data_IF_729345259754
#
_entry.id   IF_729345259754
#
_cell.length_a   1.000
_cell.length_b   1.000
_cell.length_c   1.000
_cell.angle_alpha   90.00
_cell.angle_beta   90.00
_cell.angle_gamma   90.00
#
_symmetry.space_group_name_H-M   'P 1'
#
loop_
_entity.id
_entity.type
_entity.pdbx_description
1 polymer ?
#
# COMPACT_ATOMS: atom_id res chain seq x y z
N UNK A 1 -33.16 0.42 -29.88
CA UNK A 1 -31.88 1.15 -29.89
C UNK A 1 -31.77 1.15 -28.14
N UNK A 2 -32.31 1.98 -27.45
CA UNK A 2 -32.50 2.37 -26.16
C UNK A 2 -32.05 0.81 -24.70
N UNK A 3 -32.75 -0.35 -24.97
CA UNK A 3 -32.54 -1.42 -24.68
C UNK A 3 -31.15 -2.13 -25.34
N UNK A 4 -30.33 -1.55 -26.50
CA UNK A 4 -29.10 -2.54 -26.42
C UNK A 4 -28.56 -1.26 -25.75
N UNK A 5 -28.18 -0.28 -25.15
CA UNK A 5 -27.53 0.82 -24.68
C UNK A 5 -27.37 0.44 -23.37
N UNK A 6 -28.54 0.59 -22.96
CA UNK A 6 -28.93 0.24 -21.43
C UNK A 6 -28.11 -1.26 -21.50
N UNK A 7 -28.42 -2.65 -21.99
CA UNK A 7 -27.52 -3.70 -21.89
C UNK A 7 -25.75 -3.75 -22.17
N UNK A 8 -25.57 -3.01 -22.78
CA UNK A 8 -24.12 -2.64 -22.81
C UNK A 8 -23.77 -2.02 -21.78
N UNK A 9 -24.23 -0.96 -21.24
CA UNK A 9 -23.96 -0.53 -19.71
C UNK A 9 -24.03 -1.06 -18.77
N UNK A 10 -25.19 -2.28 -18.39
CA UNK A 10 -25.17 -3.46 -17.41
C UNK A 10 -23.71 -3.92 -17.89
N UNK A 11 -23.22 -4.71 -18.71
CA UNK A 11 -22.36 -5.36 -18.77
C UNK A 11 -20.98 -4.85 -18.89
N UNK A 12 -20.92 -3.71 -19.07
CA UNK A 12 -20.17 -2.26 -18.81
C UNK A 12 -19.88 -2.80 -16.97
N UNK A 13 -20.55 -2.05 -16.59
CA UNK A 13 -20.60 -2.29 -14.91
C UNK A 13 -20.63 -3.32 -14.38
N UNK A 14 -20.98 -4.26 -14.69
CA UNK A 14 -20.60 -5.96 -14.11
C UNK A 14 -19.28 -6.10 -14.54
N UNK A 15 -18.45 -5.63 -15.44
CA UNK A 15 -16.84 -6.01 -16.28
C UNK A 15 -16.07 -5.34 -15.08
N UNK A 16 -16.80 -4.11 -14.82
CA UNK A 16 -15.76 -2.95 -13.85
C UNK A 16 -16.19 -3.60 -12.11
N UNK A 17 -16.78 -3.91 -11.81
CA UNK A 17 -17.47 -4.30 -10.81
C UNK A 17 -16.64 -5.95 -10.91
N UNK A 18 -16.46 -6.56 -11.35
CA UNK A 18 -15.48 -7.53 -11.42
C UNK A 18 -14.39 -7.60 -11.25
N UNK A 19 -13.62 -6.51 -12.29
CA UNK A 19 -12.07 -5.91 -12.05
C UNK A 19 -11.98 -5.64 -10.77
N UNK A 20 -13.01 -4.61 -10.39
CA UNK A 20 -12.90 -4.42 -8.84
C UNK A 20 -12.79 -5.52 -7.53
N UNK A 21 -13.53 -6.68 -7.77
CA UNK A 21 -13.15 -7.82 -6.96
C UNK A 21 -11.90 -8.51 -7.09
N UNK A 22 -11.61 -8.71 -7.84
CA UNK A 22 -9.68 -9.31 -8.37
C UNK A 22 -8.73 -8.88 -7.71
N UNK A 23 -7.39 -9.06 -7.51
CA UNK A 23 -6.51 -8.57 -7.29
C UNK A 23 -5.86 -7.19 -8.31
N UNK A 24 -6.48 -7.37 -9.77
CA UNK A 24 -5.77 -6.54 -10.54
C UNK A 24 -6.68 -4.80 -9.91
N UNK A 25 -7.84 -5.02 -9.27
CA UNK A 25 -8.67 -3.56 -9.01
C UNK A 25 -8.01 -3.63 -7.65
N UNK A 26 -7.78 -4.47 -6.76
CA UNK A 26 -7.29 -3.52 -5.76
C UNK A 26 -5.61 -3.52 -5.63
N UNK A 27 -5.05 -3.94 -6.77
CA UNK A 27 -3.79 -2.97 -7.17
C UNK A 27 -3.84 -1.71 -7.64
N UNK A 28 -4.60 -1.73 -8.71
CA UNK A 28 -4.79 -0.14 -8.92
C UNK A 28 -5.21 0.46 -7.75
N UNK A 29 -6.24 0.47 -6.49
CA UNK A 29 -6.32 1.16 -5.71
C UNK A 29 -4.92 0.94 -4.30
N UNK A 30 -4.55 0.34 -4.74
CA UNK A 30 -3.13 -0.04 -4.15
C UNK A 30 -2.31 1.26 -3.97
N UNK A 31 -2.08 1.03 -5.57
CA UNK A 31 -0.85 2.12 -6.04
C UNK A 31 -1.56 3.45 -6.16
N UNK A 32 -2.97 3.60 -6.30
CA UNK A 32 -3.54 5.19 -6.15
C UNK A 32 -3.22 5.53 -4.61
N UNK A 33 -3.25 4.57 -3.86
CA UNK A 33 -3.53 4.99 -2.12
C UNK A 33 -1.80 5.28 -1.61
N UNK A 34 -0.46 4.54 -2.32
CA UNK A 34 0.56 4.40 -1.76
C UNK A 34 1.29 3.76 -2.72
N UNK A 35 1.77 4.40 -4.18
CA UNK A 35 2.40 3.90 -5.11
C UNK A 35 3.86 3.40 -4.19
N UNK A 36 4.64 3.71 -3.54
CA UNK A 36 5.45 3.16 -2.96
C UNK A 36 5.93 1.86 -1.94
N UNK A 37 4.56 1.82 -1.30
CA UNK A 37 4.27 0.40 -0.63
C UNK A 37 3.73 -0.36 -1.94
N UNK A 38 2.81 0.16 -2.92
CA UNK A 38 2.61 -1.16 -3.82
C UNK A 38 4.00 -1.40 -4.22
N UNK A 39 5.07 -0.99 -4.71
CA UNK A 39 5.93 -1.16 -5.24
C UNK A 39 6.90 -2.07 -4.33
N UNK A 40 6.83 -2.16 -3.68
CA UNK A 40 7.77 -2.89 -2.20
C UNK A 40 6.85 -3.98 -2.35
N UNK A 41 5.79 -4.13 -2.53
CA UNK A 41 5.21 -5.54 -3.00
C UNK A 41 4.85 -5.88 -3.97
N UNK A 42 6.14 -5.80 -5.10
CA UNK A 42 6.21 -6.17 -5.94
C UNK A 42 4.84 -5.33 -7.29
N UNK A 43 4.45 -4.59 -6.77
CA UNK A 43 3.46 -4.31 -8.00
C UNK A 43 3.84 -2.99 -8.58
N UNK A 44 3.87 -2.93 -10.32
CA UNK A 44 4.83 -2.12 -10.54
C UNK A 44 3.58 -0.82 -10.83
N UNK A 45 3.68 0.32 -10.21
CA UNK A 45 2.74 1.19 -10.37
C UNK A 45 2.25 2.20 -11.63
N UNK A 46 3.22 1.98 -12.84
CA UNK A 46 3.62 2.55 -14.21
C UNK A 46 2.63 1.74 -14.92
N UNK A 47 2.74 0.30 -14.58
CA UNK A 47 1.73 -0.51 -15.18
C UNK A 47 0.55 -0.24 -14.99
N UNK A 48 0.16 -0.63 -13.37
CA UNK A 48 -1.30 0.04 -13.08
C UNK A 48 -1.79 1.06 -13.69
N UNK A 49 -1.15 2.11 -13.49
CA UNK A 49 -1.54 3.32 -14.65
C UNK A 49 -1.85 3.19 -15.61
N UNK A 50 -0.94 2.69 -16.16
CA UNK A 50 -1.27 2.48 -18.03
C UNK A 50 -2.49 1.67 -17.73
N UNK A 51 -2.98 0.22 -17.10
CA UNK A 51 -3.95 -0.42 -17.22
C UNK A 51 -5.14 0.27 -16.67
N UNK A 52 -5.18 1.22 -15.96
CA UNK A 52 -6.53 1.80 -15.26
C UNK A 52 -6.74 2.98 -15.84
N UNK A 53 -5.87 3.80 -17.21
CA UNK A 53 -6.05 4.74 -17.78
C UNK A 53 -6.64 4.04 -19.15
N UNK A 54 -5.93 2.56 -19.71
CA UNK A 54 -6.54 2.13 -20.75
C UNK A 54 -8.30 1.98 -20.40
N UNK A 55 -8.33 1.05 -19.42
CA UNK A 55 -10.08 0.64 -19.32
C UNK A 55 -10.83 2.15 -19.20
N UNK A 56 -10.48 2.92 -18.54
CA UNK A 56 -10.83 3.93 -18.24
C UNK A 56 -11.44 4.70 -19.77
N UNK A 57 -10.76 4.34 -20.86
CA UNK A 57 -10.46 5.10 -21.94
C UNK A 57 -11.34 4.38 -22.70
N UNK A 58 -11.24 2.69 -22.71
CA UNK A 58 -12.23 1.99 -23.58
C UNK A 58 -13.20 2.09 -22.81
N UNK A 59 -13.87 2.17 -21.47
CA UNK A 59 -15.31 2.85 -21.03
C UNK A 59 -15.76 3.77 -21.97
N UNK A 60 -15.32 4.70 -22.00
CA UNK A 60 -15.26 6.45 -22.31
C UNK A 60 -15.37 6.02 -24.08
N UNK A 61 -14.43 5.71 -24.69
CA UNK A 61 -14.84 5.29 -26.04
C UNK A 61 -16.08 4.30 -26.23
N UNK A 62 -16.26 3.24 -25.46
CA UNK A 62 -17.64 2.97 -25.50
C UNK A 62 -18.54 3.02 -25.19
N UNK A 63 -18.78 4.32 -24.57
CA UNK A 63 -19.86 5.30 -24.14
C UNK A 63 -19.85 6.15 -24.98
N UNK A 64 -18.73 7.36 -25.84
CA UNK A 64 -18.39 7.50 -26.81
C UNK A 64 -19.43 7.35 -28.14
N UNK A 65 -18.91 5.96 -28.61
CA UNK A 65 -19.71 5.19 -29.77
C UNK A 65 -21.04 4.99 -29.52
N UNK A 66 -21.90 4.77 -28.36
CA UNK A 66 -22.56 4.23 -27.69
C UNK A 66 -23.69 5.74 -28.03
N UNK A 67 -23.17 6.52 -28.06
CA UNK A 67 -24.07 8.32 -27.89
C UNK A 67 -24.72 8.73 -29.01
N UNK A 68 -23.93 8.17 -30.33
CA UNK A 68 -25.03 8.48 -31.64
C UNK A 68 -25.93 7.63 -31.85
N UNK A 69 -26.18 6.40 -31.39
CA UNK A 69 -27.14 5.47 -31.27
C UNK A 69 -28.30 5.65 -30.31
N UNK A 70 -27.73 6.59 -29.35
CA UNK A 70 -28.86 6.78 -28.26
C UNK A 70 -29.74 7.90 -29.02
N UNK A 71 -29.16 8.80 -29.71
CA UNK A 71 -29.75 10.28 -30.27
C UNK A 71 -29.55 9.95 -31.85
N UNK A 72 -30.38 9.11 -32.32
CA UNK A 72 -31.00 8.53 -33.45
C UNK A 72 -31.48 10.06 -34.31
N UNK A 73 -31.57 10.76 -33.73
CA UNK A 73 -32.23 12.73 -34.76
C UNK A 73 -31.10 13.21 -34.12
N UNK A 74 -30.01 12.93 -34.36
CA UNK A 74 -28.61 13.90 -34.44
C UNK A 74 -28.17 14.58 -36.03
N UNK A 75 -29.55 15.85 -35.82
CA UNK A 75 -28.96 16.83 -36.66
C UNK A 75 -27.77 17.35 -35.93
N UNK A 76 -26.28 16.97 -36.44
CA UNK A 76 -25.36 17.36 -35.82
C UNK A 76 -25.22 18.66 -35.93
N UNK A 77 -26.03 19.75 -35.25
CA UNK A 77 -26.50 21.11 -35.37
C UNK A 77 -24.87 21.98 -34.73
N UNK A 78 -24.44 22.65 -35.56
CA UNK A 78 -23.07 22.98 -34.92
C UNK A 78 -23.32 23.25 -33.32
N UNK A 79 -24.48 24.09 -32.89
CA UNK A 79 -24.67 24.63 -31.83
C UNK A 79 -25.60 23.45 -31.05
N UNK A 80 -25.37 22.14 -30.77
CA UNK A 80 -26.01 20.97 -29.96
C UNK A 80 -25.88 21.01 -28.97
N UNK A 81 -24.86 21.82 -28.54
CA UNK A 81 -24.80 21.43 -26.73
C UNK A 81 -24.18 20.61 -26.28
N UNK A 82 -24.23 19.01 -27.08
CA UNK A 82 -23.86 18.02 -26.26
C UNK A 82 -22.18 17.87 -25.53
N UNK A 83 -21.53 19.23 -26.23
CA UNK A 83 -19.76 18.71 -25.56
C UNK A 83 -19.45 20.46 -25.03
N UNK A 84 -20.63 20.94 -24.47
CA UNK A 84 -20.51 21.93 -24.02
C UNK A 84 -20.04 22.05 -22.55
N UNK A 85 -19.36 23.26 -21.95
CA UNK A 85 -18.63 23.36 -20.36
C UNK A 85 -19.79 22.87 -19.45
N UNK A 86 -21.17 23.04 -19.79
CA UNK A 86 -22.08 23.06 -18.54
C UNK A 86 -22.12 21.01 -19.06
N UNK A 87 -22.31 20.40 -19.83
CA UNK A 87 -22.12 18.88 -19.97
C UNK A 87 -20.82 18.37 -19.48
N UNK A 88 -19.58 18.87 -19.87
CA UNK A 88 -18.77 18.38 -19.31
C UNK A 88 -18.78 18.80 -17.82
N UNK A 89 -18.99 20.26 -17.26
CA UNK A 89 -18.96 19.80 -15.84
C UNK A 89 -20.05 18.77 -15.11
N UNK A 90 -20.73 18.63 -15.89
CA UNK A 90 -21.63 17.49 -15.33
C UNK A 90 -21.21 16.07 -14.96
N UNK A 91 -20.55 15.90 -16.09
CA UNK A 91 -20.03 14.43 -16.11
C UNK A 91 -19.10 14.17 -14.77
N UNK A 92 -18.41 15.39 -14.57
CA UNK A 92 -17.06 15.02 -13.50
C UNK A 92 -18.02 15.42 -12.33
N UNK A 93 -18.74 16.15 -12.09
CA UNK A 93 -20.10 16.23 -11.13
C UNK A 93 -20.65 14.90 -10.56
N UNK A 94 -21.08 14.50 -11.67
CA UNK A 94 -21.27 12.83 -11.52
C UNK A 94 -20.62 11.76 -10.81
N UNK A 95 -19.22 11.64 -11.17
CA UNK A 95 -18.37 11.39 -10.66
C UNK A 95 -17.44 11.31 -9.01
N UNK A 96 -17.73 12.74 -9.08
CA UNK A 96 -17.35 13.35 -7.87
C UNK A 96 -18.20 12.88 -6.32
N UNK A 97 -19.44 13.85 -6.90
CA UNK A 97 -20.68 13.79 -6.03
C UNK A 97 -20.78 12.28 -5.61
N UNK A 98 -20.95 11.43 -6.69
CA UNK A 98 -21.01 10.05 -6.79
C UNK A 98 -19.90 9.43 -6.03
N UNK A 99 -19.14 10.21 -5.83
CA UNK A 99 -17.49 9.26 -4.92
C UNK A 99 -16.48 8.87 -6.11
N UNK A 100 -15.34 9.19 -6.26
CA UNK A 100 -14.61 9.12 -7.40
C UNK A 100 -13.74 7.34 -7.18
N UNK A 101 -13.51 6.65 -6.34
CA UNK A 101 -13.49 5.62 -5.97
C UNK A 101 -14.62 4.04 -5.64
N UNK A 102 -15.83 4.76 -6.10
CA UNK A 102 -16.60 3.56 -5.92
C UNK A 102 -17.47 3.39 -6.73
N UNK A 103 -17.71 2.66 -7.11
CA UNK A 103 -18.52 1.90 -8.67
C UNK A 103 -20.17 2.13 -8.44
N UNK A 104 -20.74 1.79 -6.58
CA UNK A 104 -22.07 2.59 -6.47
C UNK A 104 -22.14 3.54 -6.35
N UNK A 105 -20.97 3.96 -5.60
CA UNK A 105 -21.05 5.83 -5.98
C UNK A 105 -21.49 6.71 -7.47
N UNK A 106 -20.74 6.19 -8.39
CA UNK A 106 -21.22 6.24 -10.18
C UNK A 106 -22.24 6.49 -10.28
N UNK A 107 -22.79 5.44 -10.11
CA UNK A 107 -24.35 5.01 -10.29
C UNK A 107 -25.48 5.63 -9.06
N UNK A 108 -25.13 6.18 -8.15
CA UNK A 108 -25.84 7.17 -7.03
C UNK A 108 -25.44 8.37 -7.55
N UNK A 109 -24.61 8.50 -8.23
CA UNK A 109 -24.03 10.19 -8.76
C UNK A 109 -25.07 10.83 -9.98
N UNK A 110 -24.98 9.16 -10.90
CA UNK A 110 -26.10 9.82 -11.90
C UNK A 110 -27.63 9.56 -11.48
N UNK A 111 -27.89 9.34 -10.39
CA UNK A 111 -29.72 8.98 -9.71
C UNK A 111 -29.73 10.22 -9.91
N UNK A 112 -28.51 10.79 -9.04
CA UNK A 112 -28.66 12.59 -7.82
C UNK A 112 -28.81 13.51 -8.94
N UNK A 113 -27.74 13.56 -9.82
CA UNK A 113 -27.46 14.87 -10.55
C UNK A 113 -28.31 14.55 -12.00
N UNK A 114 -28.56 13.08 -12.38
CA UNK A 114 -29.23 13.24 -13.67
C UNK A 114 -30.90 12.77 -13.56
N UNK A 115 -31.02 11.76 -12.71
CA UNK A 115 -32.81 11.40 -12.68
C UNK A 115 -33.18 12.47 -11.80
N UNK A 116 -33.19 12.67 -10.78
CA UNK A 116 -33.80 13.57 -9.30
C UNK A 116 -34.26 14.72 -10.19
N UNK A 117 -33.41 15.40 -11.59
CA UNK A 117 -33.87 17.02 -11.56
C UNK A 117 -34.97 16.77 -12.83
N UNK A 118 -34.85 15.20 -13.46
CA UNK A 118 -35.97 15.13 -14.30
C UNK A 118 -37.20 14.83 -13.43
N UNK A 119 -37.19 13.99 -12.57
CA UNK A 119 -38.61 13.50 -12.23
C UNK A 119 -38.96 15.05 -11.21
N UNK A 120 -38.17 15.56 -10.56
CA UNK A 120 -38.79 16.61 -10.07
C UNK A 120 -38.68 18.24 -10.22
N UNK A 121 -38.48 18.29 -11.61
CA UNK A 121 -38.46 19.55 -12.55
C UNK A 121 -39.50 20.95 -12.04
N UNK A 122 -40.04 20.77 -11.49
CA UNK A 122 -41.11 21.58 -10.86
C UNK A 122 -40.39 22.41 -9.82
N UNK A 123 -39.57 21.97 -8.91
CA UNK A 123 -39.21 22.29 -7.75
C UNK A 123 -37.73 23.38 -7.69
N UNK A 124 -37.67 25.07 -7.79
CA UNK A 124 -36.31 26.01 -7.72
C UNK A 124 -35.21 25.54 -6.93
N UNK A 125 -35.55 24.61 -5.66
CA UNK A 125 -34.60 24.19 -4.93
C UNK A 125 -33.63 23.25 -5.70
N UNK A 126 -34.15 22.12 -6.75
CA UNK A 126 -33.65 20.84 -7.51
C UNK A 126 -33.22 21.87 -8.72
N UNK A 127 -33.80 22.77 -9.25
CA UNK A 127 -32.74 23.66 -10.01
C UNK A 127 -31.46 24.02 -9.39
N UNK A 128 -31.86 24.75 -8.48
CA UNK A 128 -30.54 25.38 -8.05
C UNK A 128 -29.36 24.55 -7.29
N UNK A 129 -29.94 23.58 -6.76
CA UNK A 129 -29.06 22.01 -6.57
C UNK A 129 -28.28 21.98 -7.91
N UNK A 130 -28.84 21.30 -9.17
CA UNK A 130 -28.53 20.63 -10.06
C UNK A 130 -27.92 22.11 -11.29
N UNK A 131 -27.77 23.20 -10.40
CA UNK A 131 -26.80 24.48 -10.95
C UNK A 131 -25.75 24.00 -11.14
N UNK A 132 -24.32 24.48 -12.07
CA UNK A 132 -22.61 24.98 -11.85
C UNK A 132 -22.82 25.35 -10.29
N UNK A 133 -23.14 26.40 -9.81
CA UNK A 133 -22.84 26.99 -8.35
C UNK A 133 -23.16 25.95 -7.29
N UNK A 134 -24.84 25.47 -7.30
CA UNK A 134 -25.12 24.47 -6.64
C UNK A 134 -24.23 23.27 -6.15
N UNK A 135 -23.47 22.32 -7.51
CA UNK A 135 -22.70 21.37 -7.82
C UNK A 135 -21.88 21.64 -6.81
N UNK A 136 -21.02 22.61 -7.48
CA UNK A 136 -19.80 23.58 -6.77
C UNK A 136 -19.79 23.78 -5.14
N UNK A 137 -20.73 23.79 -4.76
CA UNK A 137 -21.28 23.93 -2.89
C UNK A 137 -21.07 22.72 -2.55
N UNK A 138 -21.62 21.95 -3.44
CA UNK A 138 -21.97 20.07 -2.33
C UNK A 138 -20.38 20.15 -2.85
N UNK A 139 -19.88 19.90 -3.88
CA UNK A 139 -18.27 19.54 -4.27
C UNK A 139 -17.47 20.10 -2.91
N UNK A 140 -17.46 21.07 -2.75
CA UNK A 140 -16.91 21.59 -1.37
C UNK A 140 -17.30 21.11 -0.08
N UNK A 141 -18.54 20.93 0.57
CA UNK A 141 -19.26 20.56 1.62
C UNK A 141 -18.94 19.00 1.62
N UNK A 142 -18.77 18.08 0.49
CA UNK A 142 -19.02 16.45 0.34
C UNK A 142 -17.90 16.34 -0.42
N UNK A 143 -15.95 16.31 -0.08
CA UNK A 143 -15.04 15.72 -0.80
C UNK A 143 -15.38 14.24 -1.08
N UNK A 144 -15.72 13.43 0.30
CA UNK A 144 -15.89 12.15 -0.17
C UNK A 144 -17.48 11.40 -1.23
N UNK A 145 -17.85 12.36 -1.31
CA UNK A 145 -19.33 11.75 -2.06
C UNK A 145 -20.37 11.33 -1.19
N UNK A 146 -21.82 11.54 -1.73
CA UNK A 146 -22.53 10.75 -0.98
C UNK A 146 -22.73 9.06 -0.58
N UNK A 147 -21.35 8.24 -0.71
CA UNK A 147 -21.05 7.23 -0.59
C UNK A 147 -20.46 7.33 1.07
N UNK A 148 -20.06 7.96 0.82
CA UNK A 148 -19.39 8.57 2.82
C UNK A 148 -20.43 8.29 3.45
N UNK A 149 -21.58 8.97 2.91
CA UNK A 149 -22.79 9.50 3.63
C UNK A 149 -23.84 7.74 4.08
N UNK A 150 -24.00 6.76 2.97
CA UNK A 150 -24.44 5.82 3.38
C UNK A 150 -23.42 4.77 4.16
N UNK A 151 -22.07 4.38 3.90
CA UNK A 151 -21.50 3.77 4.54
C UNK A 151 -21.62 4.07 6.36
N UNK A 152 -21.65 5.51 6.86
CA UNK A 152 -21.77 6.34 7.85
C UNK A 152 -23.14 5.43 8.84
N UNK A 153 -24.29 6.06 7.80
CA UNK A 153 -25.47 5.40 8.40
C UNK A 153 -25.33 3.70 8.46
N UNK A 154 -24.97 3.16 7.53
CA UNK A 154 -24.80 1.67 7.67
C UNK A 154 -24.45 1.24 8.96
N UNK A 155 -22.99 1.69 9.02
CA UNK A 155 -21.94 1.04 10.34
C UNK A 155 -22.64 1.27 11.50
N UNK A 156 -23.25 3.04 11.82
CA UNK A 156 -24.14 3.19 13.05
C UNK A 156 -24.93 2.03 13.16
N UNK A 157 -26.30 1.60 11.86
CA UNK A 157 -27.26 0.96 11.76
C UNK A 157 -26.71 -0.53 12.40
N UNK A 158 -25.64 -1.00 11.87
CA UNK A 158 -24.99 -2.35 12.14
C UNK A 158 -24.42 -2.22 13.24
N UNK A 159 -23.97 -1.22 13.86
CA UNK A 159 -23.20 -0.90 15.28
C UNK A 159 -24.30 -0.98 16.36
N UNK A 160 -25.70 -0.21 15.96
CA UNK A 160 -26.34 -0.31 17.06
C UNK A 160 -27.38 -1.68 17.20
N UNK A 161 -27.54 -2.71 16.06
CA UNK A 161 -27.90 -3.78 16.12
C UNK A 161 -27.37 -4.96 16.19
N UNK A 162 -26.13 -4.79 16.24
CA UNK A 162 -24.80 -5.73 16.73
C UNK A 162 -24.85 -5.11 18.67
N UNK A 163 -25.13 -3.93 18.90
CA UNK A 163 -25.17 -3.87 20.47
C UNK A 163 -26.64 -4.55 20.83
N UNK A 164 -27.54 -4.55 19.81
CA UNK A 164 -28.81 -5.10 20.66
C UNK A 164 -28.90 -6.86 20.54
N UNK A 165 -28.42 -6.99 19.91
CA UNK A 165 -28.21 -8.66 19.15
C UNK A 165 -27.41 -9.61 20.17
N UNK A 166 -26.27 -8.95 20.70
CA UNK A 166 -25.18 -9.76 21.00
C UNK A 166 -24.85 -10.66 20.35
N UNK A 167 -24.37 -9.84 19.02
CA UNK A 167 -24.12 -11.10 17.68
C UNK A 167 -22.59 -10.39 17.77
N UNK A 168 -21.72 -11.04 18.17
CA UNK A 168 -20.68 -11.18 18.07
C UNK A 168 -20.01 -12.47 16.78
N UNK A 169 -19.00 -11.75 15.73
CA UNK A 169 -18.59 -12.04 14.41
C UNK A 169 -17.97 -13.53 15.02
N UNK A 170 -18.08 -14.78 14.68
CA UNK A 170 -17.58 -16.04 14.86
C UNK A 170 -16.14 -16.19 14.97
N UNK A 171 -15.69 -16.45 16.33
CA UNK A 171 -14.21 -16.66 16.68
C UNK A 171 -13.63 -17.98 15.88
N UNK A 172 -13.07 -17.80 14.96
CA UNK A 172 -12.67 -19.01 14.46
C UNK A 172 -11.15 -18.93 14.92
N UNK A 173 -11.26 -19.54 16.28
CA UNK A 173 -9.69 -19.74 16.79
C UNK A 173 -8.84 -20.97 16.26
N UNK A 174 -9.16 -21.47 15.46
CA UNK A 174 -7.96 -22.00 14.78
C UNK A 174 -6.78 -22.03 14.65
N UNK A 175 -5.51 -21.96 15.42
CA UNK A 175 -4.34 -21.41 15.35
C UNK A 175 -3.95 -22.71 14.00
N UNK A 176 -3.92 -22.18 12.74
CA UNK A 176 -3.37 -22.92 12.12
C UNK A 176 -1.64 -22.94 11.76
N UNK A 177 -0.74 -23.81 11.76
CA UNK A 177 0.48 -23.59 11.52
C UNK A 177 1.09 -22.75 10.40
N UNK A 178 1.59 -21.97 10.47
CA UNK A 178 2.00 -21.16 9.09
C UNK A 178 2.97 -22.42 8.51
N UNK A 179 3.15 -23.52 8.99
CA UNK A 179 3.91 -24.22 8.07
C UNK A 179 3.31 -24.57 6.55
N UNK A 180 1.85 -24.11 6.21
CA UNK A 180 1.38 -24.02 4.92
C UNK A 180 1.65 -22.65 4.08
N UNK A 181 2.26 -21.99 4.45
CA UNK A 181 2.07 -20.38 3.92
C UNK A 181 3.57 -20.01 3.17
N UNK A 182 4.38 -20.52 3.83
CA UNK A 182 5.45 -20.61 3.58
C UNK A 182 5.64 -21.88 2.60
N UNK A 183 5.75 -20.99 0.76
CA UNK A 183 6.58 -22.18 0.19
C UNK A 183 7.84 -22.61 0.70
N UNK A 184 8.48 -23.31 1.28
CA UNK A 184 9.59 -23.79 2.01
C UNK A 184 10.06 -24.20 0.12
N UNK A 185 10.69 -22.63 -0.40
CA UNK A 185 11.89 -23.31 -1.06
C UNK A 185 12.36 -23.96 -0.67
N UNK A 186 13.34 -25.12 -0.29
CA UNK A 186 14.07 -25.69 -0.25
C UNK A 186 15.42 -25.42 -0.97
N UNK A 187 15.78 -23.58 -0.23
CA UNK A 187 16.95 -23.30 -0.86
C UNK A 187 17.64 -24.77 -1.35
N UNK A 188 18.31 -25.13 -1.99
CA UNK A 188 19.62 -25.45 -2.13
C UNK A 188 20.63 -23.96 -1.33
N UNK A 189 21.63 -25.04 -0.86
CA UNK A 189 22.89 -24.51 -0.34
C UNK A 189 23.37 -23.35 -0.94
N UNK A 190 22.31 -22.45 -1.69
CA UNK A 190 23.56 -21.41 -2.67
C UNK A 190 23.82 -20.26 -1.26
N UNK A 191 24.87 -20.54 -0.80
CA UNK A 191 25.59 -20.15 -0.18
C UNK A 191 25.63 -18.08 0.09
N UNK A 192 25.20 -17.44 -1.38
CA UNK A 192 24.85 -16.23 -1.53
C UNK A 192 24.80 -15.27 -0.56
N UNK A 193 25.16 -14.54 -0.44
CA UNK A 193 24.57 -13.51 0.92
C UNK A 193 23.36 -12.56 0.63
N UNK A 194 22.27 -12.50 1.32
CA UNK A 194 21.25 -11.74 1.51
C UNK A 194 21.42 -10.52 0.43
N UNK A 195 22.58 -9.77 1.48
CA UNK A 195 22.46 -8.84 0.50
C UNK A 195 23.94 -8.24 0.64
N UNK A 196 24.61 -7.88 -0.07
CA UNK A 196 26.27 -7.18 0.08
C UNK A 196 25.98 -5.72 -0.77
N UNK A 197 26.12 -4.61 -0.18
CA UNK A 197 26.41 -3.38 -0.59
C UNK A 197 27.78 -2.40 -0.38
N UNK A 198 28.43 -2.27 -1.27
CA UNK A 198 29.54 -1.63 -1.38
C UNK A 198 29.77 -0.33 -2.03
N UNK A 199 30.48 0.70 -1.35
CA UNK A 199 30.64 1.47 -1.30
C UNK A 199 29.31 2.76 -1.88
N UNK A 200 28.74 2.57 -1.39
CA UNK A 200 26.90 3.27 -2.15
C UNK A 200 27.39 4.59 -1.30
N UNK A 201 27.11 5.51 -2.64
CA UNK A 201 26.78 6.62 -2.72
C UNK A 201 26.08 7.48 -3.05
N UNK A 202 25.22 7.87 -2.30
CA UNK A 202 23.38 8.63 -2.62
C UNK A 202 24.08 10.13 -2.64
N UNK A 203 23.38 10.78 -3.59
CA UNK A 203 23.51 12.35 -3.92
C UNK A 203 22.22 12.83 -4.01
N UNK A 204 22.00 13.82 -3.56
CA UNK A 204 20.73 14.69 -3.65
C UNK A 204 20.94 16.47 -4.50
N UNK A 205 20.41 16.40 -5.13
CA UNK A 205 20.57 18.08 -5.87
C UNK A 205 21.86 18.43 -5.38
N UNK A 206 23.13 17.60 -5.62
CA UNK A 206 23.96 18.12 -5.68
C UNK A 206 25.14 17.70 -3.98
N UNK A 207 24.36 17.74 -2.98
CA UNK A 207 24.57 17.03 -1.71
C UNK A 207 25.03 15.49 -1.29
N UNK A 208 25.90 14.95 -0.98
CA UNK A 208 26.22 13.66 -0.98
C UNK A 208 25.82 13.54 0.49
N UNK A 209 24.33 12.60 0.70
CA UNK A 209 24.15 11.91 1.64
C UNK A 209 24.51 10.82 2.63
N UNK A 210 24.55 9.59 1.62
CA UNK A 210 25.67 8.63 1.55
C UNK A 210 26.65 9.12 0.98
N UNK A 211 28.07 8.56 1.95
CA UNK A 211 29.47 8.55 1.18
C UNK A 211 30.06 7.37 1.44
N UNK A 212 29.87 6.32 0.58
CA UNK A 212 31.05 4.72 0.38
C UNK A 212 30.71 4.06 1.49
N UNK A 213 28.85 4.34 1.91
CA UNK A 213 28.55 2.78 2.78
C UNK A 213 28.58 1.57 2.44
N UNK A 214 29.15 0.74 3.28
CA UNK A 214 29.53 -0.58 2.80
C UNK A 214 29.00 -1.32 3.64
N UNK A 215 27.67 -1.90 3.75
CA UNK A 215 27.31 -3.00 4.18
C UNK A 215 27.06 -4.67 3.95
N UNK A 216 26.88 -5.68 4.89
CA UNK A 216 26.43 -6.69 4.15
C UNK A 216 25.31 -7.86 5.51
N UNK A 217 24.46 -8.28 4.96
CA UNK A 217 23.77 -9.04 5.56
C UNK A 217 24.01 -10.94 5.67
N UNK A 218 24.29 -11.37 6.43
CA UNK A 218 24.32 -13.07 5.87
C UNK A 218 23.34 -13.96 6.27
N UNK A 219 22.98 -14.44 5.97
CA UNK A 219 21.47 -15.98 5.87
C UNK A 219 21.19 -15.91 7.53
N UNK A 220 20.15 -15.89 7.26
CA UNK A 220 19.58 -15.77 8.59
C UNK A 220 19.89 -14.78 9.41
N UNK A 221 20.69 -13.61 9.50
CA UNK A 221 21.49 -13.01 10.25
C UNK A 221 20.24 -11.36 10.45
N UNK A 222 20.27 -10.91 11.61
CA UNK A 222 19.66 -9.49 12.02
C UNK A 222 20.44 -8.38 12.17
N UNK A 223 20.59 -7.70 11.55
CA UNK A 223 21.63 -6.32 11.22
C UNK A 223 21.13 -4.99 11.45
N UNK A 224 21.39 -4.82 13.09
CA UNK A 224 20.92 -3.01 13.27
C UNK A 224 21.77 -1.89 12.68
N UNK A 225 21.10 -1.29 12.17
CA UNK A 225 21.41 -0.05 11.96
C UNK A 225 21.28 1.16 12.43
N UNK A 226 22.24 1.75 13.10
CA UNK A 226 22.23 3.20 14.25
C UNK A 226 22.52 3.91 13.39
N UNK A 227 22.49 5.43 14.26
CA UNK A 227 23.40 6.31 14.15
C UNK A 227 22.55 7.61 13.92
N UNK A 228 22.72 9.05 14.37
CA UNK A 228 21.97 10.32 14.23
C UNK A 228 21.07 10.37 13.90
N UNK A 229 19.88 11.20 13.70
CA UNK A 229 19.28 11.90 12.56
C UNK A 229 19.86 12.57 11.83
N UNK A 230 19.45 11.85 10.32
CA UNK A 230 20.59 12.51 9.28
C UNK A 230 21.70 11.94 9.18
N UNK A 231 21.65 10.69 9.75
CA UNK A 231 23.02 10.30 9.44
C UNK A 231 22.86 9.35 7.89
N UNK A 232 21.82 9.47 7.46
CA UNK A 232 21.56 8.14 6.12
C UNK A 232 21.34 7.24 5.90
N UNK A 233 20.71 6.39 7.08
CA UNK A 233 20.07 4.90 7.20
C UNK A 233 18.81 5.35 6.64
N UNK A 234 18.16 6.35 6.45
CA UNK A 234 16.54 5.60 6.05
C UNK A 234 16.97 5.70 4.64
N UNK A 235 18.06 6.56 3.94
CA UNK A 235 18.21 6.96 2.71
C UNK A 235 19.72 5.34 2.10
N UNK A 236 20.53 5.06 2.64
CA UNK A 236 20.80 3.75 2.95
C UNK A 236 19.84 3.04 2.11
N UNK A 237 19.11 2.35 3.06
CA UNK A 237 17.75 1.66 2.95
C UNK A 237 17.29 1.76 1.40
N UNK A 238 17.02 2.98 0.96
CA UNK A 238 16.13 3.15 -0.10
C UNK A 238 17.01 3.27 -1.54
N UNK A 239 18.10 2.87 -1.10
CA UNK A 239 18.76 2.94 -2.02
C UNK A 239 18.76 1.21 -2.60
N UNK A 240 19.20 0.30 -0.81
CA UNK A 240 19.55 -0.71 -1.50
C UNK A 240 17.91 -1.04 -1.81
N UNK A 241 16.84 -0.67 -1.66
CA UNK A 241 15.56 -1.39 -2.13
C UNK A 241 14.97 -0.72 -3.37
N UNK A 242 16.04 0.45 -4.08
CA UNK A 242 15.84 0.87 -4.93
C UNK A 242 15.12 1.71 -5.70
N UNK A 243 14.66 2.25 -4.13
CA UNK A 243 13.45 3.60 -4.44
C UNK A 243 14.18 4.80 -4.69
N UNK A 244 15.54 5.44 -4.43
CA UNK A 244 16.56 6.13 -4.63
C UNK A 244 18.22 5.43 -5.75
N UNK A 245 18.52 6.56 -6.85
CA UNK A 245 19.62 5.78 -7.16
C UNK A 245 20.83 5.70 -6.46
N UNK A 246 22.03 5.42 -6.79
CA UNK A 246 22.68 5.13 -5.57
C UNK A 246 24.28 4.65 -7.10
N UNK A 247 25.64 5.26 -6.60
CA UNK A 247 26.67 4.32 -7.30
C UNK A 247 27.39 3.87 -5.98
N UNK A 248 28.07 2.44 -6.64
CA UNK A 248 28.53 1.57 -5.95
C UNK A 248 27.89 0.63 -6.40
N UNK A 249 27.92 -0.91 -5.26
CA UNK A 249 27.98 -1.86 -6.00
C UNK A 249 26.80 -2.45 -5.03
N UNK A 250 25.35 -3.57 -5.77
CA UNK A 250 24.45 -3.29 -4.34
C UNK A 250 23.83 -4.86 -5.29
N UNK A 251 24.18 -6.32 -4.51
CA UNK A 251 23.99 -7.43 -4.65
C UNK A 251 23.13 -7.76 -3.75
N UNK A 252 21.44 -8.40 -4.21
CA UNK A 252 20.61 -9.37 -3.30
C UNK A 252 20.63 -10.68 -3.68
N UNK A 253 21.13 -11.49 -2.97
CA UNK A 253 20.99 -12.60 -3.25
C UNK A 253 21.93 -13.49 -4.16
N UNK A 254 22.90 -12.39 -4.32
CA UNK A 254 24.14 -12.78 -5.46
C UNK A 254 23.97 -11.97 -7.17
N UNK A 255 22.60 -11.58 -6.91
CA UNK A 255 22.13 -10.84 -8.36
C UNK A 255 22.75 -9.23 -8.06
N UNK A 256 23.56 -8.72 -8.99
CA UNK A 256 23.31 -7.43 -9.41
C UNK A 256 22.02 -6.44 -9.55
N UNK A 257 21.71 -5.31 -8.28
CA UNK A 257 20.76 -4.69 -8.17
C UNK A 257 20.50 -3.47 -9.35
N UNK A 258 21.86 -2.64 -9.54
CA UNK A 258 22.16 -1.52 -9.75
C UNK A 258 21.02 -0.97 -10.43
N UNK A 259 21.07 -1.27 -11.61
CA UNK A 259 19.30 -1.10 -12.75
C UNK A 259 18.63 -1.57 -12.71
N UNK A 260 18.51 -2.11 -11.70
CA UNK A 260 16.65 -2.61 -11.48
C UNK A 260 15.59 -1.52 -10.55
N UNK A 261 14.58 -1.33 -10.75
CA UNK A 261 13.68 -0.77 -9.72
C UNK A 261 13.03 -1.53 -9.24
N UNK A 262 12.82 -0.82 -7.97
CA UNK A 262 11.94 -1.13 -6.75
C UNK A 262 11.01 -2.01 -6.39
N UNK A 263 10.04 -2.31 -7.66
CA UNK A 263 9.41 -3.93 -7.71
C UNK A 263 10.44 -4.92 -8.62
N UNK A 264 11.04 -4.52 -8.98
CA UNK A 264 11.94 -5.74 -9.62
C UNK A 264 13.14 -6.35 -8.42
N UNK A 265 13.34 -4.81 -7.47
CA UNK A 265 14.32 -5.89 -6.42
C UNK A 265 13.47 -6.24 -5.51
N UNK A 266 12.33 -6.05 -5.02
CA UNK A 266 11.49 -6.73 -4.36
C UNK A 266 10.97 -8.10 -4.31
N UNK A 267 11.00 -8.45 -6.24
CA UNK A 267 10.67 -9.98 -6.42
C UNK A 267 12.23 -10.91 -6.49
N UNK A 268 13.41 -10.38 -6.18
CA UNK A 268 14.24 -11.22 -6.12
C UNK A 268 14.09 -11.52 -4.16
N UNK A 269 13.22 -10.79 -3.79
CA UNK A 269 13.15 -11.70 -2.20
C UNK A 269 13.05 -10.51 -1.05
N UNK A 270 12.97 -9.07 -1.50
CA UNK A 270 13.44 -7.92 -0.57
C UNK A 270 11.56 -7.79 -0.54
N UNK A 271 11.34 -7.63 1.04
CA UNK A 271 10.30 -7.22 1.68
C UNK A 271 10.94 -5.97 2.23
N UNK A 272 10.09 -4.54 1.96
CA UNK A 272 10.29 -3.95 2.67
C UNK A 272 8.76 -2.64 3.88
N UNK A 273 9.18 -2.79 4.55
CA UNK A 273 8.59 -1.96 5.50
C UNK A 273 9.14 -0.25 5.60
N UNK A 274 7.97 0.96 5.77
CA UNK A 274 8.80 2.49 5.69
C UNK A 274 8.24 2.93 6.91
N UNK A 275 9.14 3.46 7.46
CA UNK A 275 8.90 4.75 8.95
C UNK A 275 7.71 5.24 8.76
N UNK A 276 6.88 5.77 7.29
CA UNK A 276 5.75 6.91 7.32
C UNK A 276 4.92 6.11 6.37
N UNK A 277 5.27 5.04 6.08
CA UNK A 277 3.99 4.54 4.49
C UNK A 277 3.02 3.82 5.29
N UNK A 278 1.56 4.44 5.38
CA UNK A 278 1.05 4.70 5.53
C UNK A 278 0.14 3.00 4.45
N UNK A 279 -0.15 1.89 5.02
CA UNK A 279 -0.71 0.82 3.95
C UNK A 279 -1.95 1.65 3.37
N UNK A 280 -2.12 0.94 2.42
CA UNK A 280 -3.54 1.11 1.58
C UNK A 280 -4.45 1.54 2.43
N UNK A 281 -5.14 2.49 2.72
CA UNK A 281 -5.73 3.70 3.65
C UNK A 281 -7.70 2.89 3.22
N UNK A 282 -7.73 2.76 1.47
CA UNK A 282 -8.90 2.40 1.69
C UNK A 282 -9.14 0.92 1.19
N UNK A 283 -8.12 0.21 1.23
CA UNK A 283 -8.48 -1.42 1.23
C UNK A 283 -8.63 -1.80 2.94
N UNK A 284 -9.20 -3.03 3.17
CA UNK A 284 -8.93 -3.79 4.30
C UNK A 284 -8.18 -4.88 4.66
N UNK A 285 -7.41 -4.91 5.84
CA UNK A 285 -6.43 -5.91 6.17
C UNK A 285 -6.46 -6.71 5.17
N UNK A 286 -7.55 -7.89 5.23
CA UNK A 286 -7.38 -8.97 3.79
C UNK A 286 -7.19 -8.55 2.51
N UNK A 287 -7.77 -7.40 2.16
CA UNK A 287 -7.27 -6.83 1.00
C UNK A 287 -5.74 -6.54 0.99
N UNK A 288 -5.41 -5.85 1.73
CA UNK A 288 -3.92 -5.35 2.00
C UNK A 288 -2.99 -6.98 1.49
N UNK A 289 -3.54 -7.88 2.24
CA UNK A 289 -2.51 -8.84 2.36
C UNK A 289 -2.64 -9.93 1.06
N UNK A 290 -4.04 -9.81 0.51
CA UNK A 290 -3.76 -10.18 -0.99
C UNK A 290 -3.25 -9.27 -1.79
N UNK A 291 -3.21 -8.15 -1.54
CA UNK A 291 -2.57 -7.66 -2.61
C UNK A 291 -0.82 -8.14 -2.39
N UNK A 292 -0.44 -7.94 -1.20
CA UNK A 292 0.62 -8.75 -1.11
C UNK A 292 1.00 -9.99 -1.41
N UNK A 293 0.00 -10.79 -1.83
CA UNK A 293 0.09 -12.05 -2.21
C UNK A 293 0.05 -12.25 -3.87
N UNK A 294 -0.10 -10.84 -5.02
CA UNK A 294 0.29 -10.87 -5.63
C UNK A 294 1.40 -11.31 -6.39
N UNK A 295 2.64 -10.51 -5.46
CA UNK A 295 3.74 -10.96 -5.72
C UNK A 295 4.37 -12.64 -6.17
N UNK A 296 3.59 -13.39 -5.51
CA UNK A 296 3.31 -15.16 -5.68
C UNK A 296 2.74 -15.62 -7.00
N UNK A 297 1.57 -14.81 -7.12
CA UNK A 297 0.09 -15.11 -8.16
C UNK A 297 -0.77 -14.38 -8.44
N UNK A 298 0.10 -13.76 -9.64
CA UNK A 298 -0.55 -12.60 -10.15
C UNK A 298 -1.96 -12.41 -10.85
N UNK A 299 -2.82 -11.96 -10.82
CA UNK A 299 -3.99 -11.47 -11.45
C UNK A 299 -3.82 -11.16 -12.46
N UNK A 300 -4.73 -11.88 -13.69
CA UNK A 300 -4.51 -11.33 -15.33
C UNK A 300 -5.38 -10.54 -15.61
N UNK A 301 -5.50 -9.45 -16.19
CA UNK A 301 -6.45 -8.35 -16.60
C UNK A 301 -8.51 -9.42 -17.24
N UNK A 302 -7.72 -9.87 -18.00
CA UNK A 302 -8.89 -10.16 -19.34
C UNK A 302 -9.33 -11.34 -18.18
N UNK A 303 -8.87 -13.09 -18.02
CA UNK A 303 -9.35 -13.64 -16.95
C UNK A 303 -10.19 -13.08 -15.90
N UNK A 304 -9.76 -12.31 -15.12
CA UNK A 304 -9.97 -11.71 -13.77
C UNK A 304 -11.55 -10.22 -14.42
N UNK A 305 -11.58 -9.88 -15.56
CA UNK A 305 -12.63 -9.24 -15.73
C UNK A 305 -13.57 -10.46 -16.17
N UNK A 306 -13.99 -11.34 -16.98
CA UNK A 306 -14.24 -12.35 -17.58
C UNK A 306 -14.79 -13.57 -16.55
N UNK A 307 -14.00 -13.45 -15.65
CA UNK A 307 -14.41 -14.18 -14.29
C UNK A 307 -13.93 -15.93 -14.41
N UNK A 308 -13.12 -15.79 -15.57
CA UNK A 308 -12.50 -17.31 -16.54
C UNK A 308 -11.34 -17.90 -15.93
N UNK A 309 -11.32 -18.82 -15.80
CA UNK A 309 -10.46 -19.62 -15.06
C UNK A 309 -8.87 -19.21 -15.89
N UNK A 310 -7.69 -19.13 -14.79
CA UNK A 310 -7.76 -19.11 -13.24
C UNK A 310 -8.23 -17.92 -12.33
N UNK A 311 -8.84 -17.25 -12.50
CA UNK A 311 -8.74 -16.33 -11.49
C UNK A 311 -9.59 -16.53 -10.42
N UNK A 312 -11.04 -17.00 -10.36
CA UNK A 312 -11.69 -17.54 -8.99
C UNK A 312 -10.65 -18.30 -8.47
N UNK A 313 -9.80 -19.03 -8.91
CA UNK A 313 -9.23 -19.91 -8.06
C UNK A 313 -7.94 -19.21 -7.02
N UNK A 314 -7.34 -18.15 -8.40
CA UNK A 314 -6.39 -17.98 -7.44
C UNK A 314 -6.72 -16.90 -6.17
N UNK A 315 -8.00 -16.24 -6.68
CA UNK A 315 -8.55 -15.40 -5.91
C UNK A 315 -9.13 -16.00 -4.44
N UNK A 316 -9.43 -17.58 -4.58
CA UNK A 316 -9.56 -18.15 -3.27
C UNK A 316 -8.52 -18.86 -2.90
N UNK A 317 -7.46 -18.82 -4.06
CA UNK A 317 -6.38 -19.47 -2.92
C UNK A 317 -5.31 -17.99 -1.90
N UNK A 318 -5.63 -16.92 -2.96
CA UNK A 318 -4.81 -15.75 -1.87
C UNK A 318 -5.97 -15.53 -0.69
N UNK A 319 -6.84 -15.18 -0.76
CA UNK A 319 -8.19 -15.07 0.39
C UNK A 319 -8.25 -16.16 1.70
N UNK A 320 -7.68 -17.58 1.20
CA UNK A 320 -7.17 -18.60 2.00
C UNK A 320 -5.76 -18.02 2.94
N UNK A 321 -4.70 -17.90 1.90
CA UNK A 321 -3.58 -17.93 2.41
C UNK A 321 -3.87 -16.53 3.72
N UNK A 322 -4.24 -15.40 2.84
CA UNK A 322 -4.26 -13.93 3.78
C UNK A 322 -5.43 -14.32 4.94
N UNK A 323 -6.34 -15.14 5.26
CA UNK A 323 -7.10 -15.99 6.25
C UNK A 323 -5.93 -16.18 7.73
N UNK A 324 -5.22 -17.27 7.16
CA UNK A 324 -4.54 -17.91 7.58
C UNK A 324 -3.10 -17.08 8.44
N UNK A 325 -2.83 -15.77 7.54
CA UNK A 325 -1.48 -14.57 8.00
C UNK A 325 -2.43 -13.75 9.02
N UNK A 326 -3.86 -13.15 8.79
CA UNK A 326 -4.70 -13.24 9.83
C UNK A 326 -4.97 -14.02 10.99
N UNK A 327 -4.84 -15.12 11.04
CA UNK A 327 -5.12 -15.43 12.07
C UNK A 327 -4.00 -15.83 12.93
N UNK A 328 -2.51 -16.20 12.39
CA UNK A 328 -1.59 -16.03 12.59
C UNK A 328 -1.33 -14.82 13.70
N UNK A 329 -1.30 -13.73 13.38
CA UNK A 329 -1.05 -12.47 13.77
C UNK A 329 -2.23 -11.91 14.87
N UNK A 330 -3.39 -12.82 15.07
CA UNK A 330 -4.58 -12.35 15.82
C UNK A 330 -5.17 -11.32 15.17
N UNK A 331 -5.28 -11.20 14.15
CA UNK A 331 -5.73 -9.87 13.73
C UNK A 331 -7.40 -10.37 13.15
N UNK A 332 -8.00 -11.42 13.32
CA UNK A 332 -9.15 -12.08 13.20
C UNK A 332 -10.21 -10.88 13.34
N UNK A 333 -10.21 -10.36 14.00
CA UNK A 333 -11.34 -9.09 14.56
C UNK A 333 -11.27 -7.90 13.50
N UNK A 334 -10.05 -7.75 13.09
CA UNK A 334 -9.82 -6.68 11.96
C UNK A 334 -9.88 -7.11 10.61
N UNK A 335 -10.10 -8.62 10.38
CA UNK A 335 -9.85 -8.95 8.87
C UNK A 335 -10.46 -8.09 7.95
N UNK A 336 -11.85 -7.78 7.96
CA UNK A 336 -12.20 -6.95 7.25
C UNK A 336 -12.52 -5.71 7.35
N UNK A 337 -11.95 -4.74 8.15
CA UNK A 337 -11.74 -3.43 8.94
C UNK A 337 -10.65 -2.65 8.08
N UNK A 338 -11.12 -1.53 7.66
CA UNK A 338 -10.20 -0.65 6.80
C UNK A 338 -8.89 -0.36 7.68
N UNK A 339 -7.46 -0.18 6.61
CA UNK A 339 -6.61 0.44 6.98
C UNK A 339 -6.69 1.93 7.41
N UNK A 340 -7.29 2.57 7.19
CA UNK A 340 -7.35 3.89 7.61
C UNK A 340 -8.35 3.93 8.79
N UNK A 341 -8.85 2.84 10.09
CA UNK A 341 -9.34 3.11 10.92
C UNK A 341 -8.32 2.41 11.81
N UNK A 342 -7.46 1.50 11.82
CA UNK A 342 -6.81 0.75 12.53
C UNK A 342 -6.17 2.00 13.23
N UNK A 343 -5.20 1.76 14.76
CA UNK A 343 -4.53 1.68 15.36
C UNK A 343 -3.16 2.07 14.66
N UNK A 344 -1.99 2.59 15.24
CA UNK A 344 -0.46 2.37 14.55
C UNK A 344 -0.23 1.13 14.55
N UNK A 345 -0.13 0.52 16.21
CA UNK A 345 0.43 -0.75 16.22
C UNK A 345 -0.21 -1.66 15.41
N UNK A 346 -1.71 -1.92 15.68
CA UNK A 346 -2.28 -2.57 14.72
C UNK A 346 -1.79 -2.29 13.22
N UNK A 347 -1.78 -1.31 12.44
CA UNK A 347 -1.48 -1.54 11.24
C UNK A 347 0.26 -1.95 10.92
N UNK A 348 0.97 -1.45 12.23
CA UNK A 348 2.37 -1.66 12.13
C UNK A 348 2.46 -3.82 11.92
N UNK A 349 1.58 -4.85 12.87
CA UNK A 349 1.41 -6.16 12.72
C UNK A 349 1.15 -6.43 11.41
N UNK A 350 -0.09 -5.25 10.14
CA UNK A 350 -0.51 -5.69 9.37
C UNK A 350 0.81 -5.26 8.26
N UNK A 351 1.44 -4.48 8.70
CA UNK A 351 2.39 -4.22 7.60
C UNK A 351 3.01 -5.92 7.55
N UNK A 352 3.67 -5.92 8.83
CA UNK A 352 4.68 -7.57 9.24
C UNK A 352 4.07 -8.79 8.43
N UNK A 353 2.43 -8.73 8.54
CA UNK A 353 1.78 -9.86 7.82
C UNK A 353 1.45 -9.90 6.40
N UNK A 354 1.87 -8.20 6.33
CA UNK A 354 2.21 -8.46 4.35
C UNK A 354 3.68 -8.76 3.65
N UNK A 355 4.37 -8.55 4.72
CA UNK A 355 6.41 -9.11 4.54
C UNK A 355 5.73 -11.00 4.58
N UNK A 356 5.40 -11.28 5.55
CA UNK A 356 4.97 -12.84 5.43
C UNK A 356 4.19 -12.76 3.75
N UNK A 357 3.37 -12.28 3.57
CA UNK A 357 2.21 -12.89 2.36
C UNK A 357 3.50 -12.70 1.21
N UNK A 358 4.72 -11.85 1.19
CA UNK A 358 5.31 -11.58 0.22
C UNK A 358 6.48 -12.90 -0.22
N UNK A 359 6.62 -14.02 1.12
CA UNK A 359 7.67 -14.95 1.27
C UNK A 359 9.09 -13.78 0.77
N UNK A 360 9.15 -12.81 1.93
CA UNK A 360 10.07 -12.61 1.43
C UNK A 360 11.37 -12.67 2.24
N UNK A 361 13.25 -12.57 1.19
CA UNK A 361 13.64 -13.81 1.98
C UNK A 361 14.79 -12.41 3.39
N UNK A 362 14.93 -11.27 2.73
CA UNK A 362 15.35 -10.23 3.07
C UNK A 362 14.39 -8.81 3.91
N UNK A 363 14.08 -8.50 4.64
CA UNK A 363 13.40 -7.80 5.22
C UNK A 363 14.20 -6.49 5.71
N UNK A 364 13.84 -5.46 4.71
CA UNK A 364 14.20 -4.08 5.33
C UNK A 364 13.59 -3.36 6.32
N UNK A 365 13.28 -3.13 7.53
CA UNK A 365 12.38 -2.37 8.79
C UNK A 365 12.91 -1.27 8.69
N UNK A 366 12.04 -0.38 8.92
CA UNK A 366 12.72 1.24 9.01
C UNK A 366 11.38 1.92 9.90
N UNK A 367 12.66 1.66 11.33
CA UNK A 367 11.58 2.10 12.28
C UNK A 367 10.47 1.50 12.70
N UNK A 368 9.99 0.08 12.72
CA UNK A 368 9.13 -0.40 13.12
C UNK A 368 7.95 -0.55 14.31
N UNK A 369 8.78 0.56 14.97
CA UNK A 369 7.96 0.47 16.49
C UNK A 369 7.76 2.38 16.29
N UNK A 370 7.93 3.32 15.60
CA UNK A 370 8.06 3.99 15.51
C UNK A 370 6.29 4.55 15.76
N UNK A 371 6.10 5.62 16.36
CA UNK A 371 4.56 6.16 17.06
C UNK A 371 3.96 4.57 17.58
N UNK A 372 4.34 3.96 18.21
CA UNK A 372 3.64 2.73 18.84
C UNK A 372 3.60 3.12 20.45
N UNK A 373 2.74 2.69 21.33
CA UNK A 373 2.96 2.65 22.66
C UNK A 373 3.79 2.09 23.40
N UNK A 374 5.10 2.65 24.07
CA UNK A 374 5.43 1.62 24.35
C UNK A 374 5.18 0.10 24.95
N UNK A 375 4.27 -0.26 25.76
CA UNK A 375 4.02 -1.44 25.79
C UNK A 375 3.43 -1.98 24.59
N UNK A 376 3.71 -1.35 23.98
CA UNK A 376 2.77 -2.54 22.14
C UNK A 376 4.43 -2.56 22.01
N UNK A 377 5.34 -1.14 21.55
CA UNK A 377 6.78 -1.83 21.35
C UNK A 377 7.15 -3.07 21.97
N UNK A 378 6.99 -3.64 23.31
CA UNK A 378 7.59 -4.43 24.19
C UNK A 378 7.47 -5.88 23.65
N UNK A 379 6.33 -5.72 22.72
CA UNK A 379 5.88 -7.28 21.96
C UNK A 379 6.21 -7.21 20.60
N UNK A 380 6.75 -5.94 20.30
CA UNK A 380 7.21 -6.13 18.44
C UNK A 380 8.90 -7.02 18.16
N UNK A 381 9.37 -6.65 19.18
CA UNK A 381 10.74 -7.56 19.15
C UNK A 381 10.77 -9.10 18.93
N UNK A 382 10.22 -9.63 19.86
CA UNK A 382 9.46 -11.20 19.86
C UNK A 382 8.67 -11.43 18.26
N UNK A 383 7.43 -10.46 17.63
CA UNK A 383 7.16 -10.71 16.98
C UNK A 383 7.85 -10.79 15.50
N UNK A 384 8.82 -9.86 15.50
CA UNK A 384 10.08 -9.74 14.32
C UNK A 384 10.97 -11.20 14.14
N UNK A 385 11.36 -11.28 15.77
CA UNK A 385 11.63 -12.85 15.42
C UNK A 385 10.75 -13.82 15.39
N UNK A 386 9.61 -14.06 15.53
CA UNK A 386 8.90 -14.91 15.45
C UNK A 386 8.49 -14.71 13.35
N UNK A 387 8.37 -13.71 12.99
CA UNK A 387 8.19 -13.69 11.25
C UNK A 387 9.94 -14.53 10.72
N UNK A 388 10.76 -13.72 11.67
CA UNK A 388 12.51 -14.37 10.77
C UNK A 388 11.90 -15.59 10.72
N UNK A 389 11.79 -16.26 12.03
CA UNK A 389 11.89 -17.76 12.04
C UNK A 389 11.05 -18.48 10.92
N UNK A 390 10.15 -17.93 11.01
CA UNK A 390 9.20 -18.61 10.12
C UNK A 390 9.40 -18.43 8.48
N UNK A 391 9.81 -17.56 7.61
CA UNK A 391 10.64 -17.11 6.62
C UNK A 391 11.51 -17.68 6.72
N UNK A 392 12.53 -17.98 7.52
CA UNK A 392 14.10 -18.31 7.48
C UNK A 392 14.50 -16.52 7.10
N UNK A 393 14.23 -15.83 7.28
CA UNK A 393 14.44 -14.51 7.00
C UNK A 393 15.54 -14.39 7.19
N UNK A 394 16.49 -13.19 6.29
CA UNK A 394 17.51 -11.89 6.96
C UNK A 394 16.59 -10.69 7.31
N UNK A 395 17.12 -9.93 8.20
CA UNK A 395 16.80 -8.70 8.46
C UNK A 395 17.86 -7.58 8.28
N UNK A 396 17.44 -6.55 8.19
CA UNK A 396 18.15 -5.36 8.25
C UNK A 396 17.11 -4.16 9.09
N UNK A 397 17.61 -4.20 9.87
CA UNK A 397 16.53 -3.09 10.64
C UNK A 397 17.38 -1.72 11.00
N UNK A 398 16.08 -0.53 11.05
CA UNK A 398 16.75 0.51 10.92
C UNK A 398 15.34 1.22 12.46
N UNK A 399 16.49 1.43 13.83
CA UNK A 399 15.41 1.84 15.17
C UNK A 399 16.22 2.84 15.43
N UNK A 400 15.19 3.41 16.84
CA UNK A 400 15.42 4.36 17.77
C UNK A 400 15.84 3.65 19.00
N UNK A 401 15.13 2.69 19.09
CA UNK A 401 14.71 1.93 20.44
C UNK A 401 16.26 1.34 20.83
N UNK A 402 17.58 2.12 21.19
CA UNK A 402 18.88 1.06 21.48
C UNK A 402 18.40 -0.14 22.51
N UNK A 403 17.99 -0.32 23.69
CA UNK A 403 17.50 -1.28 24.10
C UNK A 403 17.05 -2.29 23.56
N UNK A 404 15.92 -2.18 22.13
CA UNK A 404 15.72 -3.10 21.49
C UNK A 404 16.27 -3.31 20.64
N UNK A 405 17.14 -3.00 19.51
CA UNK A 405 17.98 -3.19 18.45
C UNK A 405 19.07 -4.04 19.34
N UNK A 406 19.29 -3.57 20.64
CA UNK A 406 21.03 -4.85 20.57
C UNK A 406 20.45 -5.68 21.75
N UNK A 407 18.73 -5.96 21.86
CA UNK A 407 18.43 -7.13 21.98
C UNK A 407 18.32 -8.04 20.84
N UNK A 408 17.66 -7.93 19.80
CA UNK A 408 17.41 -8.46 18.38
C UNK A 408 18.45 -8.89 17.49
N UNK A 409 19.29 -7.57 17.82
CA UNK A 409 20.63 -7.98 16.21
C UNK A 409 21.94 -8.57 16.69
N UNK A 410 21.79 -9.49 16.17
CA UNK A 410 23.19 -10.16 15.48
C UNK A 410 24.36 -9.15 15.28
N UNK A 411 24.47 -8.36 14.93
CA UNK A 411 25.78 -7.35 14.24
C UNK A 411 25.02 -6.17 14.03
N UNK A 412 25.65 -4.92 14.19
CA UNK A 412 25.02 -3.55 14.16
C UNK A 412 26.27 -2.69 13.42
N UNK A 413 25.95 -2.07 12.48
CA UNK A 413 26.23 -1.31 11.61
C UNK A 413 25.70 0.33 12.10
N UNK A 414 27.04 1.35 12.91
CA UNK A 414 26.74 2.79 13.02
C UNK A 414 27.05 3.84 11.82
N UNK A 415 26.37 4.68 11.78
CA UNK A 415 26.17 5.35 10.51
C UNK A 415 26.45 7.17 11.37
N UNK A 416 27.34 7.79 10.72
CA UNK A 416 27.71 9.17 10.88
C UNK A 416 27.96 9.70 9.62
N UNK A 417 26.77 11.03 9.37
CA UNK A 417 27.16 11.67 7.88
C UNK A 417 27.30 11.20 6.69
N UNK A 418 26.58 9.79 6.62
CA UNK A 418 26.75 9.04 5.53
C UNK A 418 27.56 8.01 5.72
N UNK A 419 28.59 7.90 6.22
CA UNK A 419 29.41 6.48 6.70
C UNK A 419 29.35 6.05 7.70
N UNK A 420 29.75 4.61 7.25
CA UNK A 420 29.90 3.58 8.41
C UNK A 420 31.00 3.58 9.13
N UNK A 421 30.56 4.50 10.17
CA UNK A 421 32.27 4.83 11.57
C UNK A 421 32.15 3.68 12.52
N UNK A 422 31.44 2.36 12.56
CA UNK A 422 31.68 1.47 13.62
C UNK A 422 30.88 -0.21 13.02
N UNK A 423 31.39 -1.19 13.24
CA UNK A 423 30.50 -2.31 12.85
C UNK A 423 31.17 -3.42 13.96
N UNK A 424 30.32 -4.24 14.56
CA UNK A 424 30.04 -5.32 15.36
C UNK A 424 29.15 -5.72 16.22
N UNK A 425 29.33 -6.39 17.33
CA UNK A 425 28.21 -7.14 17.99
C UNK A 425 27.78 -6.10 19.18
N UNK A 426 26.60 -5.99 19.57
CA UNK A 426 25.61 -4.91 20.23
C UNK A 426 26.81 -4.69 20.99
N UNK A 427 27.49 -5.69 22.27
CA UNK A 427 27.83 -5.31 22.93
C UNK A 427 29.19 -4.12 22.76
N UNK A 428 30.03 -4.51 21.88
CA UNK A 428 31.25 -4.02 21.15
C UNK A 428 30.60 -2.71 20.86
N UNK A 429 29.62 -2.52 20.11
CA UNK A 429 29.29 -1.14 19.70
C UNK A 429 28.77 -0.20 20.64
N UNK A 430 28.09 -0.86 21.66
CA UNK A 430 27.81 0.01 23.00
C UNK A 430 28.95 0.79 23.68
N UNK A 431 29.91 0.48 23.89
CA UNK A 431 31.36 0.55 24.33
C UNK A 431 32.11 1.65 23.41
N UNK A 432 31.49 1.23 21.46
CA UNK A 432 32.93 1.88 20.40
C UNK A 432 32.97 3.48 21.13
N UNK A 433 34.03 4.07 21.39
CA UNK A 433 34.19 5.24 21.49
C UNK A 433 33.81 6.01 20.57
N UNK A 434 33.87 5.67 18.79
CA UNK A 434 33.16 6.58 18.12
C UNK A 434 31.94 7.02 17.73
N UNK A 435 30.80 5.53 18.14
CA UNK A 435 29.57 5.25 18.82
C UNK A 435 29.16 6.46 19.28
N UNK A 436 29.42 6.73 20.74
CA UNK A 436 29.33 7.02 21.47
C UNK A 436 29.62 9.03 21.42
N UNK A 437 30.93 9.00 21.12
CA UNK A 437 31.14 10.40 20.60
C UNK A 437 30.03 11.09 19.74
N UNK A 438 29.38 10.04 18.60
CA UNK A 438 28.56 10.79 17.12
C UNK A 438 27.10 11.09 18.32
N UNK A 439 26.78 10.15 19.27
CA UNK A 439 25.88 10.17 20.09
C UNK A 439 25.81 11.48 21.20
N UNK A 440 26.77 11.45 21.37
CA UNK A 440 26.96 12.85 22.51
C UNK A 440 26.87 14.50 22.11
N UNK A 441 27.73 14.02 20.79
CA UNK A 441 28.04 15.57 19.73
C UNK A 441 27.01 16.22 19.39
N UNK A 442 25.83 15.60 19.81
CA UNK A 442 24.63 16.32 19.47
C UNK A 442 23.80 17.02 20.60
N UNK A 443 24.17 16.29 21.86
CA UNK A 443 23.82 17.47 22.87
C UNK A 443 24.32 18.75 22.77
N UNK A 444 25.79 18.60 22.70
CA UNK A 444 26.78 19.89 22.37
C UNK A 444 26.46 20.99 21.38
N UNK A 445 26.22 20.31 20.67
CA UNK A 445 25.18 20.78 18.99
C UNK A 445 23.86 21.71 19.40
N UNK A 446 22.81 21.05 20.11
CA UNK A 446 21.50 21.49 20.77
C UNK A 446 21.58 22.70 21.37
N UNK A 447 22.52 22.11 22.49
CA UNK A 447 22.80 23.43 23.78
C UNK A 447 23.68 24.65 22.67
N UNK A 448 24.32 24.32 22.04
CA UNK A 448 24.39 25.69 20.96
C UNK A 448 23.44 26.15 20.24
N UNK A 449 22.66 25.98 20.25
CA UNK A 449 21.34 26.34 19.37
C UNK A 449 20.48 26.73 19.79
N UNK A 450 20.27 26.11 21.54
CA UNK A 450 19.34 27.06 22.40
C UNK A 450 19.89 28.49 23.06
N UNK A 451 21.43 28.64 23.14
CA UNK A 451 21.94 29.77 23.70
C UNK A 451 22.37 31.05 22.35
N UNK A 452 21.45 30.75 21.20
CA UNK A 452 21.18 31.71 19.94
C UNK A 452 19.67 32.19 19.89
#
# INVERSE_FOLDING_TARGET
MYWFCLFVTVIAILLVWQIRRTGVGRSIIAVRDNELTAAAYTVSPTAKKIIAFAVSGGLAALAGGLLPLLSAQLELSPNGGWFDVEQSLRVVAVAVVGGIASITGAILGVIVIVAIPILFDGTPQVKLFASSIGMLVVLLYFPGGLISIIHSGRDLLLGWLAKRTGWEPKRNTQVGSVSSLASVKTHDESSAMPLVATDVTVRFSGRVVVDGASITVKPGEIVGLIGTNGAGKSTLMNAISGFVPSSGTIEIFGTEAHNRSAPHRARLGIGRAFQNARLFASLSVRETLMVALEARERSLLVPSMLSLPPSPQREKRKRKQANEIIGYLGLSRYADALLGELSTGTRRIVELGALLALDSELLLLDEPTAGVAQKETEAFGPLIESIRKELGASILIIEHDMPMVMSISDRIYCLEAGCVIAEGEPKAIRSDPAVIASYLGTDERAIARSDS
#
